data_IF_249690137817
#
_entry.id   IF_249690137817
#
_cell.length_a   1.000
_cell.length_b   1.000
_cell.length_c   1.000
_cell.angle_alpha   90.00
_cell.angle_beta   90.00
_cell.angle_gamma   90.00
#
_symmetry.space_group_name_H-M   'P 1'
#
loop_
_entity.id
_entity.type
_entity.pdbx_description
1 polymer ?
#
# COMPACT_ATOMS: atom_id res chain seq x y z
N UNK A 1 -22.69 9.42 57.10
CA UNK A 1 -22.37 10.14 55.85
C UNK A 1 -22.28 8.95 54.89
N UNK A 2 -21.48 9.24 53.63
CA UNK A 2 -21.14 7.74 52.94
C UNK A 2 -22.25 6.61 52.17
N UNK A 3 -22.70 7.26 51.39
CA UNK A 3 -23.53 7.10 50.84
C UNK A 3 -22.77 5.87 49.87
N UNK A 4 -23.45 5.17 49.17
CA UNK A 4 -22.85 3.90 48.35
C UNK A 4 -23.23 4.61 47.01
N UNK A 5 -22.52 5.73 46.20
CA UNK A 5 -22.72 5.11 44.25
C UNK A 5 -22.63 4.35 43.79
N UNK A 6 -23.62 3.68 42.75
CA UNK A 6 -23.14 2.59 41.74
C UNK A 6 -22.47 3.53 40.64
N UNK A 7 -21.49 2.99 40.26
CA UNK A 7 -20.54 3.95 39.47
C UNK A 7 -20.86 3.11 38.74
N UNK A 8 -21.71 3.45 37.25
CA UNK A 8 -22.27 2.82 35.94
C UNK A 8 -21.29 2.81 35.02
N UNK A 9 -20.63 1.08 34.75
CA UNK A 9 -19.59 1.08 34.29
C UNK A 9 -20.71 0.84 32.63
N UNK A 10 -20.95 2.10 32.19
CA UNK A 10 -21.64 2.66 30.76
C UNK A 10 -20.69 3.18 29.91
N UNK A 11 -19.95 2.73 28.79
CA UNK A 11 -19.38 3.72 27.65
C UNK A 11 -18.39 3.42 27.09
N UNK A 12 -17.59 2.17 27.61
CA UNK A 12 -16.65 1.43 26.67
C UNK A 12 -16.84 1.05 25.34
N UNK A 13 -17.74 1.70 24.28
CA UNK A 13 -18.04 1.27 23.22
C UNK A 13 -16.44 0.96 22.31
N UNK A 14 -16.44 0.31 22.43
CA UNK A 14 -15.46 -0.74 21.69
C UNK A 14 -16.10 -1.24 20.15
N UNK A 15 -15.69 -0.52 19.46
CA UNK A 15 -16.37 -0.59 17.85
C UNK A 15 -14.98 -1.84 17.26
N UNK A 16 -15.56 -2.17 17.48
CA UNK A 16 -14.87 -3.76 16.93
C UNK A 16 -14.97 -3.28 14.94
N UNK A 17 -13.84 -3.12 14.69
CA UNK A 17 -13.87 -2.26 13.52
C UNK A 17 -14.18 -2.75 12.42
N UNK A 18 -14.77 -1.98 11.24
CA UNK A 18 -15.42 -2.53 10.31
C UNK A 18 -15.33 -3.60 9.18
N UNK A 19 -14.25 -4.25 9.87
CA UNK A 19 -13.34 -5.81 9.07
C UNK A 19 -14.29 -6.65 8.31
N UNK A 20 -15.32 -6.79 9.36
CA UNK A 20 -16.39 -7.54 8.66
C UNK A 20 -17.06 -7.59 7.22
N UNK A 21 -17.71 -6.03 7.20
CA UNK A 21 -18.09 -5.76 6.42
C UNK A 21 -17.44 -5.38 5.20
N UNK A 22 -16.44 -4.83 5.01
CA UNK A 22 -15.47 -4.74 4.01
C UNK A 22 -15.06 -6.15 3.29
N UNK A 23 -14.61 -7.50 4.14
CA UNK A 23 -14.26 -8.59 3.69
C UNK A 23 -15.52 -9.47 2.98
N UNK A 24 -16.80 -9.04 3.40
CA UNK A 24 -18.09 -9.81 2.69
C UNK A 24 -18.05 -8.88 1.25
N UNK A 25 -18.07 -7.76 1.29
CA UNK A 25 -17.86 -6.81 0.23
C UNK A 25 -16.88 -7.36 -1.26
N UNK A 26 -15.65 -7.62 -0.52
CA UNK A 26 -14.49 -8.24 -1.21
C UNK A 26 -14.58 -9.68 -1.72
N UNK A 27 -15.16 -10.47 -1.21
CA UNK A 27 -15.77 -11.54 -0.93
C UNK A 27 -16.58 -11.68 -2.25
N UNK A 28 -17.54 -11.04 -2.08
CA UNK A 28 -19.20 -11.08 -3.04
C UNK A 28 -18.81 -10.29 -4.12
N UNK A 29 -17.69 -9.46 -4.57
CA UNK A 29 -17.62 -8.97 -5.87
C UNK A 29 -17.11 -9.99 -7.01
N UNK A 30 -18.31 -9.85 -7.96
CA UNK A 30 -18.47 -10.63 -9.10
C UNK A 30 -16.79 -9.77 -9.96
N UNK A 31 -15.95 -10.86 -10.21
CA UNK A 31 -15.20 -10.68 -11.47
C UNK A 31 -16.00 -10.04 -12.62
N UNK A 32 -15.41 -9.63 -13.41
CA UNK A 32 -16.28 -9.26 -14.74
C UNK A 32 -15.44 -9.76 -15.78
N UNK A 33 -16.15 -10.15 -16.76
CA UNK A 33 -15.28 -10.75 -17.58
C UNK A 33 -14.27 -10.51 -18.31
N UNK A 34 -14.03 -8.97 -18.35
CA UNK A 34 -13.59 -8.34 -18.75
C UNK A 34 -11.83 -9.03 -18.49
N UNK A 35 -12.05 -9.19 -17.01
CA UNK A 35 -10.52 -9.23 -16.15
C UNK A 35 -10.05 -10.78 -16.37
N UNK A 36 -10.99 -11.58 -17.33
CA UNK A 36 -10.40 -13.24 -17.36
C UNK A 36 -9.51 -12.73 -19.08
N UNK A 37 -9.59 -12.21 -19.55
CA UNK A 37 -8.80 -11.87 -21.28
C UNK A 37 -7.68 -11.78 -20.99
N UNK A 38 -6.40 -12.80 -21.47
CA UNK A 38 -5.15 -12.65 -21.28
C UNK A 38 -4.82 -11.21 -22.19
N UNK A 39 -5.28 -10.60 -22.91
CA UNK A 39 -5.13 -9.53 -23.60
C UNK A 39 -5.14 -8.11 -22.77
N UNK A 40 -6.07 -8.35 -21.56
CA UNK A 40 -6.76 -7.14 -21.17
C UNK A 40 -5.10 -6.67 -20.72
N UNK A 41 -5.20 -5.58 -20.31
CA UNK A 41 -3.68 -4.30 -20.34
C UNK A 41 -3.23 -4.88 -19.02
N UNK A 42 -3.79 -5.37 -18.06
CA UNK A 42 -2.50 -5.76 -17.30
C UNK A 42 -2.07 -7.37 -17.03
N UNK A 43 -2.76 -8.12 -18.25
CA UNK A 43 -2.63 -9.46 -18.51
C UNK A 43 -1.77 -9.56 -19.72
N UNK A 44 -1.23 -8.88 -20.59
CA UNK A 44 -1.09 -8.80 -21.72
C UNK A 44 0.43 -8.85 -21.49
N UNK A 45 1.43 -9.85 -22.20
CA UNK A 45 2.42 -10.35 -22.18
C UNK A 45 3.10 -8.34 -22.69
N UNK A 46 4.39 -8.30 -21.73
CA UNK A 46 5.20 -6.86 -21.90
C UNK A 46 6.05 -6.70 -23.57
N UNK A 47 5.86 -5.93 -23.93
CA UNK A 47 6.64 -6.05 -25.74
C UNK A 47 7.76 -6.05 -25.21
N UNK A 48 8.20 -5.56 -24.14
CA UNK A 48 9.91 -6.07 -23.94
C UNK A 48 10.31 -6.77 -22.57
N UNK A 49 10.20 -8.38 -22.76
CA UNK A 49 10.19 -9.44 -21.56
C UNK A 49 11.61 -9.49 -21.07
N UNK A 50 11.64 -9.42 -19.71
CA UNK A 50 12.74 -9.43 -19.29
C UNK A 50 13.70 -10.60 -19.76
N UNK A 51 15.15 -10.49 -18.93
CA UNK A 51 15.94 -12.03 -18.98
C UNK A 51 15.17 -12.89 -17.78
N UNK A 52 15.57 -14.07 -18.13
CA UNK A 52 14.82 -15.21 -17.48
C UNK A 52 15.87 -15.24 -16.06
N UNK A 53 14.66 -14.74 -15.01
CA UNK A 53 15.31 -14.75 -13.75
C UNK A 53 15.64 -13.12 -13.05
N UNK A 54 15.61 -12.33 -14.34
CA UNK A 54 15.43 -10.56 -14.00
C UNK A 54 14.81 -10.33 -13.61
N UNK A 55 14.61 -9.34 -12.94
CA UNK A 55 13.60 -8.51 -11.69
C UNK A 55 13.19 -7.00 -12.25
N UNK A 56 11.98 -6.75 -12.73
CA UNK A 56 11.52 -5.18 -12.80
C UNK A 56 12.16 -4.43 -12.19
N UNK A 57 12.85 -3.11 -12.63
CA UNK A 57 13.64 -2.36 -11.92
C UNK A 57 12.31 -1.27 -11.50
N UNK A 58 11.75 -1.31 -10.21
CA UNK A 58 10.79 -0.03 -10.33
C UNK A 58 10.78 1.10 -10.03
N UNK A 59 12.61 1.66 -9.87
CA UNK A 59 13.14 2.70 -10.03
C UNK A 59 13.37 3.28 -11.53
N UNK A 60 13.34 2.74 -12.26
CA UNK A 60 13.44 2.68 -13.64
C UNK A 60 12.81 3.95 -14.46
N UNK A 61 11.73 4.14 -14.14
CA UNK A 61 11.08 5.51 -14.82
C UNK A 61 11.33 6.73 -13.65
N UNK A 62 11.34 6.77 -12.79
CA UNK A 62 11.59 7.82 -11.20
C UNK A 62 13.41 7.89 -11.74
N UNK A 63 13.98 7.24 -12.39
CA UNK A 63 15.84 7.35 -12.49
C UNK A 63 15.74 8.30 -13.62
N UNK A 64 14.71 7.78 -14.72
CA UNK A 64 15.14 8.75 -15.74
C UNK A 64 14.30 10.50 -15.52
N UNK A 65 13.73 10.67 -14.81
CA UNK A 65 13.45 11.50 -14.47
C UNK A 65 13.88 12.64 -13.44
N UNK A 66 14.74 11.29 -12.54
CA UNK A 66 16.30 12.49 -11.61
C UNK A 66 17.27 12.51 -11.88
N UNK A 67 18.54 13.31 -11.69
CA UNK A 67 19.36 13.67 -11.09
C UNK A 67 20.11 12.56 -10.94
N UNK A 68 19.91 11.69 -9.95
CA UNK A 68 20.66 10.39 -9.55
C UNK A 68 19.23 9.29 -9.70
N UNK A 69 20.20 7.69 -9.28
CA UNK A 69 19.04 7.02 -8.48
C UNK A 69 19.36 6.96 -7.11
N UNK A 70 20.12 7.91 -6.32
CA UNK A 70 20.37 8.22 -4.73
C UNK A 70 18.63 9.24 -4.60
N UNK A 71 18.52 10.33 -5.80
CA UNK A 71 17.63 11.15 -5.32
C UNK A 71 16.15 10.59 -6.18
N UNK A 72 16.43 9.51 -7.01
CA UNK A 72 15.29 8.36 -7.13
C UNK A 72 14.68 7.64 -5.96
N UNK A 73 15.61 7.23 -5.37
CA UNK A 73 15.35 6.95 -3.96
C UNK A 73 14.69 7.60 -2.98
N UNK A 74 15.12 8.52 -3.06
CA UNK A 74 14.61 9.65 -1.75
C UNK A 74 13.15 10.33 -2.01
N UNK A 75 13.13 10.88 -3.12
CA UNK A 75 11.95 10.89 -4.00
C UNK A 75 10.87 9.66 -3.91
N UNK A 76 10.77 8.53 -3.62
CA UNK A 76 9.91 8.02 -3.78
C UNK A 76 9.79 7.57 -2.09
N UNK A 77 10.97 7.34 -1.25
CA UNK A 77 10.75 7.48 0.03
C UNK A 77 10.16 8.57 1.08
N UNK A 78 9.95 9.79 -0.04
CA UNK A 78 9.52 10.74 0.46
C UNK A 78 7.94 10.86 0.54
N UNK A 79 7.30 10.18 -0.89
CA UNK A 79 5.99 9.75 -1.34
C UNK A 79 5.49 8.81 -0.12
N UNK A 80 6.00 7.58 0.18
CA UNK A 80 5.61 7.12 0.73
C UNK A 80 5.37 7.36 2.38
N UNK A 81 6.48 8.36 2.24
CA UNK A 81 6.25 9.04 3.96
C UNK A 81 4.97 9.39 5.06
N UNK A 82 4.84 9.39 6.03
CA UNK A 82 3.83 9.92 6.60
C UNK A 82 4.01 11.07 7.55
N UNK A 83 3.01 12.17 7.29
CA UNK A 83 3.69 13.69 8.32
C UNK A 83 4.19 13.38 9.22
N UNK A 84 4.91 14.19 9.51
CA UNK A 84 5.73 13.87 11.30
C UNK A 84 6.49 13.05 11.42
N UNK A 85 6.91 11.93 10.41
CA UNK A 85 7.80 10.97 10.51
C UNK A 85 9.30 11.44 10.58
N UNK A 86 9.93 10.61 11.09
CA UNK A 86 11.62 10.99 10.70
C UNK A 86 11.89 11.03 9.16
N UNK A 87 13.30 11.93 9.05
CA UNK A 87 13.49 11.79 7.68
C UNK A 87 13.87 10.98 6.87
N UNK A 88 13.34 10.71 5.49
CA UNK A 88 14.07 9.63 5.02
C UNK A 88 15.18 9.29 4.84
N UNK A 89 15.72 8.37 4.94
CA UNK A 89 17.35 7.73 4.74
C UNK A 89 17.34 6.99 3.94
N UNK A 90 18.26 6.62 2.28
CA UNK A 90 18.45 5.86 1.81
C UNK A 90 19.92 5.47 1.78
N UNK A 91 20.14 4.01 1.46
CA UNK A 91 21.31 3.37 1.57
C UNK A 91 21.95 3.72 0.39
N UNK A 92 23.46 4.60 0.43
CA UNK A 92 24.27 4.40 -0.98
C UNK A 92 25.34 2.66 -0.68
N UNK A 93 24.62 2.02 -1.74
CA UNK A 93 25.30 0.70 -1.98
C UNK A 93 26.30 0.87 -3.23
N UNK A 94 27.03 1.29 -2.99
CA UNK A 94 28.45 1.04 -3.82
C UNK A 94 28.87 -0.30 -4.57
#
# INVERSE_FOLDING_TARGET
MIGHKHHQEDGRHFTHGTASSTADAASEAKLKPEDRHIEAPHAKLAEKPLAEGEKHDQLAEKVECSESRQEALLDEGLEESFPGSDPVSVKRIT
#
